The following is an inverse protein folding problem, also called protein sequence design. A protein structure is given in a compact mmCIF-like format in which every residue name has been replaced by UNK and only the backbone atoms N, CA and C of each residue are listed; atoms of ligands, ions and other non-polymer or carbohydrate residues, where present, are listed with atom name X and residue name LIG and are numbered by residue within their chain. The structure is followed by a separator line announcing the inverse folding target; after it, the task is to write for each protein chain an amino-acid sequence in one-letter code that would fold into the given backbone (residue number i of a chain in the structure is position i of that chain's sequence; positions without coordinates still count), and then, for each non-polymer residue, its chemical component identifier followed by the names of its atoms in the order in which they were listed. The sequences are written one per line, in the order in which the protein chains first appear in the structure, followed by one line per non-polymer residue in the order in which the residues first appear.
data_IF_223698849342
#
_entry.id   IF_223698849342
#
_cell.length_a   1.000
_cell.length_b   1.000
_cell.length_c   1.000
_cell.angle_alpha   90.00
_cell.angle_beta   90.00
_cell.angle_gamma   90.00
#
_symmetry.space_group_name_H-M   'P 1'
#
loop_
_entity.id
_entity.type
_entity.pdbx_description
1 polymer ?
#
# COMPACT_ATOMS: atom_id res chain seq x y z
N UNK A 1 6.78 10.55 -8.87
CA UNK A 1 5.67 11.41 -8.13
C UNK A 1 5.58 10.98 -6.44
N UNK A 2 5.91 11.67 -5.58
CA UNK A 2 6.35 11.03 -4.34
C UNK A 2 4.87 11.39 -3.29
N UNK A 3 4.15 10.38 -3.27
CA UNK A 3 2.99 10.63 -2.67
C UNK A 3 2.68 10.35 -1.19
N UNK A 4 2.53 10.41 -0.16
CA UNK A 4 2.01 9.26 1.28
C UNK A 4 0.96 8.30 0.92
N UNK A 5 -0.20 8.58 -0.41
CA UNK A 5 -0.98 7.31 -0.88
C UNK A 5 -0.70 6.54 -2.08
N UNK A 6 0.77 6.91 -2.33
CA UNK A 6 1.59 5.47 -3.17
C UNK A 6 2.57 4.81 -2.40
N UNK A 7 2.42 3.65 -1.99
CA UNK A 7 3.46 2.89 -1.82
C UNK A 7 4.57 1.77 -2.70
N UNK A 8 5.43 2.20 -2.81
CA UNK A 8 6.23 1.24 -3.30
C UNK A 8 6.31 0.13 -2.53
N UNK A 9 6.91 -1.06 -3.87
CA UNK A 9 6.48 -2.62 -3.52
C UNK A 9 7.64 -2.89 -4.13
N UNK A 10 8.53 -3.49 -3.60
CA UNK A 10 9.93 -3.80 -4.27
C UNK A 10 9.45 -5.55 -5.17
N UNK A 11 10.52 -5.63 -6.35
CA UNK A 11 9.83 -6.98 -6.96
C UNK A 11 10.00 -8.01 -6.14
N UNK A 12 9.81 -9.27 -5.96
CA UNK A 12 9.91 -10.02 -5.06
C UNK A 12 8.73 -10.24 -3.76
N UNK A 13 8.64 -8.65 -3.52
CA UNK A 13 7.20 -8.88 -2.48
C UNK A 13 5.79 -9.01 -2.93
N UNK A 14 4.97 -10.19 -2.62
CA UNK A 14 3.68 -9.91 -3.06
C UNK A 14 3.99 -10.82 -4.10
N UNK A 15 4.78 -11.44 -4.61
CA UNK A 15 5.32 -12.61 -5.73
C UNK A 15 5.05 -11.92 -7.25
N UNK A 16 5.52 -10.51 -6.69
CA UNK A 16 5.75 -9.07 -8.17
C UNK A 16 7.61 -9.37 -8.67
N UNK A 17 6.68 -9.63 -10.67
CA UNK A 17 8.20 -9.40 -11.25
C UNK A 17 9.07 -8.50 -11.07
N UNK A 18 8.29 -7.34 -10.59
CA UNK A 18 8.89 -6.02 -10.58
C UNK A 18 8.83 -5.18 -10.11
N UNK A 19 9.50 -3.83 -9.57
CA UNK A 19 9.14 -3.03 -8.58
C UNK A 19 7.89 -2.46 -8.73
N UNK A 20 6.59 -1.59 -7.77
CA UNK A 20 5.58 -1.63 -7.94
C UNK A 20 5.28 -0.67 -7.24
N UNK A 21 4.23 -0.11 -7.44
CA UNK A 21 3.51 0.89 -6.55
C UNK A 21 1.73 0.30 -6.09
N UNK A 22 1.60 0.30 -4.85
CA UNK A 22 0.34 0.31 -4.30
C UNK A 22 -0.19 1.67 -4.44
N UNK A 23 -1.53 1.97 -5.53
CA UNK A 23 -1.88 3.19 -5.40
C UNK A 23 -3.11 3.20 -4.50
N UNK A 24 -3.05 4.12 -3.18
CA UNK A 24 -4.03 3.58 -2.21
C UNK A 24 -5.33 4.52 -2.29
N UNK A 25 -5.06 5.60 -3.40
CA UNK A 25 -6.09 6.64 -3.97
C UNK A 25 -7.22 5.85 -4.77
N UNK A 26 -6.94 4.49 -5.38
CA UNK A 26 -7.70 3.72 -6.11
C UNK A 26 -8.21 2.57 -5.49
N UNK A 27 -8.75 3.04 -4.29
CA UNK A 27 -9.31 1.43 -3.62
C UNK A 27 -10.56 1.68 -3.90
N UNK A 28 -10.83 0.30 -4.45
CA UNK A 28 -12.42 -0.17 -4.60
C UNK A 28 -13.10 -1.61 -4.07
N UNK A 29 -14.39 -1.29 -3.58
CA UNK A 29 -14.99 -2.34 -3.15
C UNK A 29 -15.54 -3.58 -4.65
N UNK A 30 -15.40 -4.51 -4.25
CA UNK A 30 -15.51 -5.74 -5.27
C UNK A 30 -16.42 -6.66 -4.64
N UNK A 31 -16.86 -7.47 -5.94
CA UNK A 31 -17.63 -8.66 -5.27
C UNK A 31 -16.68 -9.60 -5.25
N UNK A 32 -16.70 -11.10 -3.94
CA UNK A 32 -16.00 -12.05 -4.41
C UNK A 32 -15.49 -13.07 -5.51
N UNK A 33 -16.69 -12.79 -6.39
CA UNK A 33 -16.76 -13.21 -8.15
C UNK A 33 -15.58 -12.72 -8.73
N UNK A 34 -15.63 -11.46 -8.49
CA UNK A 34 -14.14 -11.07 -9.00
C UNK A 34 -12.76 -11.33 -9.13
N UNK A 35 -12.37 -11.67 -8.21
CA UNK A 35 -11.35 -12.12 -7.83
C UNK A 35 -10.88 -13.70 -8.09
N UNK A 36 -10.06 -13.52 -9.31
CA UNK A 36 -10.17 -14.88 -10.27
C UNK A 36 -9.22 -15.88 -9.74
N UNK A 37 -7.84 -15.27 -8.90
CA UNK A 37 -6.65 -16.47 -8.09
C UNK A 37 -6.06 -15.20 -7.27
N UNK A 38 -5.60 -15.74 -6.37
CA UNK A 38 -4.36 -15.63 -5.64
C UNK A 38 -2.85 -14.96 -6.30
N UNK A 39 -2.18 -14.35 -6.45
CA UNK A 39 -0.93 -14.18 -6.69
C UNK A 39 0.13 -14.17 -6.52
N UNK A 40 0.01 -13.94 -4.82
CA UNK A 40 0.34 -13.56 -4.08
C UNK A 40 0.45 -13.18 -2.18
N UNK A 41 1.15 -13.01 -1.53
CA UNK A 41 1.16 -12.23 -0.40
C UNK A 41 1.88 -11.55 0.43
N UNK A 42 1.71 -10.06 0.02
CA UNK A 42 2.58 -8.89 0.67
C UNK A 42 3.15 -9.89 2.67
N UNK A 43 4.41 -8.68 2.39
CA UNK A 43 5.09 -8.77 3.88
C UNK A 43 4.08 -7.99 4.56
N UNK A 44 4.53 -8.38 6.37
CA UNK A 44 3.80 -7.35 7.19
C UNK A 44 4.15 -6.18 7.10
N UNK A 45 5.23 -5.53 6.49
CA UNK A 45 5.75 -4.53 6.36
C UNK A 45 5.39 -3.39 5.26
N UNK A 46 5.37 -4.51 4.38
CA UNK A 46 4.39 -3.84 3.66
C UNK A 46 3.10 -3.46 3.26
N UNK A 47 2.26 -4.49 4.28
CA UNK A 47 0.85 -4.30 4.42
C UNK A 47 0.50 -3.33 5.27
N UNK A 48 1.10 -3.05 6.36
CA UNK A 48 1.10 -2.28 7.46
C UNK A 48 1.53 -0.95 6.44
N UNK A 49 2.21 -0.52 6.00
CA UNK A 49 2.50 0.42 5.01
C UNK A 49 1.01 1.34 4.02
N UNK A 50 0.54 -0.18 3.37
CA UNK A 50 -0.20 0.12 2.19
C UNK A 50 -1.96 0.33 2.86
N UNK A 51 -1.98 -0.42 4.45
CA UNK A 51 -3.35 -0.03 5.27
C UNK A 51 -3.15 1.54 5.76
N UNK A 52 -2.07 1.72 6.19
CA UNK A 52 -1.75 3.74 6.56
C UNK A 52 -1.91 4.93 5.50
N UNK A 53 -1.72 4.11 4.01
CA UNK A 53 -1.57 4.73 2.86
C UNK A 53 -3.14 4.93 3.06
N UNK A 54 -4.21 3.42 3.02
CA UNK A 54 -5.44 3.84 2.41
C UNK A 54 -6.14 4.53 3.55
N UNK A 55 -6.13 4.44 4.84
CA UNK A 55 -6.72 5.13 6.31
C UNK A 55 -6.26 6.81 5.61
N UNK A 56 -4.95 7.35 5.02
CA UNK A 56 -4.93 8.72 5.01
C UNK A 56 -5.75 9.08 4.16
N UNK A 57 -5.96 7.92 2.74
CA UNK A 57 -6.58 8.58 1.41
C UNK A 57 -7.58 8.67 1.81
N UNK A 58 -8.24 8.39 2.67
CA UNK A 58 -9.89 7.96 3.11
C UNK A 58 -10.33 9.15 3.89
N UNK A 59 -9.36 9.86 4.34
CA UNK A 59 -9.48 10.68 5.74
C UNK A 59 -9.30 10.58 6.88
N UNK A 60 -9.00 9.62 7.25
CA UNK A 60 -8.69 9.43 8.96
C UNK A 60 -7.25 9.84 9.16
N UNK A 61 -7.78 10.43 10.48
CA UNK A 61 -6.64 10.78 11.18
C UNK A 61 -5.89 10.36 11.84
N UNK A 62 -4.48 10.21 11.36
CA UNK A 62 -2.92 9.60 11.71
C UNK A 62 -2.71 10.09 12.62
N UNK A 63 -2.19 9.11 13.75
CA UNK A 63 -0.68 10.14 14.88
C UNK A 63 0.42 10.33 14.09
N UNK A 64 1.00 11.24 14.52
CA UNK A 64 2.19 11.65 14.53
C UNK A 64 3.48 10.98 14.06
N UNK A 65 3.43 9.33 14.54
CA UNK A 65 4.20 8.26 14.73
C UNK A 65 3.73 7.74 13.39
N UNK A 66 2.89 7.71 12.47
CA UNK A 66 2.00 6.84 11.90
C UNK A 66 2.42 7.54 10.29
N UNK A 67 2.29 8.86 11.11
CA UNK A 67 2.42 9.93 9.27
C UNK A 67 3.85 9.87 8.85
N UNK A 68 4.63 9.88 10.19
CA UNK A 68 6.19 10.00 9.62
C UNK A 68 6.67 8.66 9.49
N UNK A 69 6.14 7.64 9.75
CA UNK A 69 6.23 5.94 8.72
C UNK A 69 6.23 6.05 7.61
N UNK A 70 5.01 6.57 6.91
CA UNK A 70 4.75 6.93 5.54
C UNK A 70 5.60 7.46 5.14
N UNK A 71 5.91 8.61 5.50
CA UNK A 71 7.20 9.92 4.58
C UNK A 71 8.41 9.01 4.64
N UNK A 72 8.63 8.33 5.97
CA UNK A 72 9.92 7.64 5.97
C UNK A 72 10.10 6.31 4.55
N UNK A 73 9.25 5.98 4.65
CA UNK A 73 8.96 4.78 3.47
C UNK A 73 8.83 5.92 2.68
N UNK A 74 8.64 6.79 1.90
CA UNK A 74 8.43 7.82 0.16
C UNK A 74 10.27 8.04 -0.05
N UNK A 75 11.34 7.76 0.87
CA UNK A 75 12.43 8.80 0.94
C UNK A 75 13.44 7.59 1.10
N UNK A 76 13.73 6.13 0.21
CA UNK A 76 14.35 5.31 0.68
C UNK A 76 15.70 6.42 0.69
#
# INVERSE_FOLDING_TARGET
MVSPVVIPVAAGDGNLNFDSLILCHQIRTLDRRRVMKILGSLSPVTLRKAMLGVMLAIGYELSDAEVKEILDALNP
#
